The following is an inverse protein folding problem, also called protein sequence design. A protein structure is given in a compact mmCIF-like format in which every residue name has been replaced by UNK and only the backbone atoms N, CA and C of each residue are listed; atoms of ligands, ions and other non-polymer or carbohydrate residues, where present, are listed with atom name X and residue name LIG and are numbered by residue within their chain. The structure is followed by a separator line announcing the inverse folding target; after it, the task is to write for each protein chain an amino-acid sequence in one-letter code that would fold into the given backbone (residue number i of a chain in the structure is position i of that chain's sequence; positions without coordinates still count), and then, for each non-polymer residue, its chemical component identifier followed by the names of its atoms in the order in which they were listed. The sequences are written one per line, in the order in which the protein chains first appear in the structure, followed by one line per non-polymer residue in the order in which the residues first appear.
data_IF_607324765065
#
_entry.id   IF_607324765065
#
_cell.length_a   1.000
_cell.length_b   1.000
_cell.length_c   1.000
_cell.angle_alpha   90.00
_cell.angle_beta   90.00
_cell.angle_gamma   90.00
#
_symmetry.space_group_name_H-M   'P 1'
#
loop_
_entity.id
_entity.type
_entity.pdbx_description
1 polymer ?
#
# COMPACT_ATOMS: atom_id res chain seq x y z
N UNK A 1 -7.71 6.71 -4.00
CA UNK A 1 -5.95 5.76 -3.08
C UNK A 1 -6.64 4.46 -2.44
N UNK A 2 -6.00 3.29 -2.40
CA UNK A 2 -6.71 1.84 -2.09
C UNK A 2 -5.77 1.44 -1.26
N UNK A 3 -5.98 0.93 -0.18
CA UNK A 3 -5.45 0.47 0.65
C UNK A 3 -5.45 -0.70 0.70
N UNK A 4 -4.02 -1.52 1.35
CA UNK A 4 -3.90 -2.87 1.00
C UNK A 4 -4.09 -3.50 2.44
N UNK A 5 -4.76 -4.11 3.42
CA UNK A 5 -4.22 -4.54 5.06
C UNK A 5 -4.98 -5.63 5.16
N UNK A 6 -3.97 -6.68 5.89
CA UNK A 6 -4.97 -7.83 5.93
C UNK A 6 -5.73 -8.03 7.53
N UNK A 7 -4.67 -7.24 8.42
CA UNK A 7 -5.87 -6.74 9.91
C UNK A 7 -6.75 -5.78 9.65
N UNK A 8 -8.08 -5.85 9.31
CA UNK A 8 -9.44 -4.93 9.84
C UNK A 8 -9.08 -3.62 10.05
N UNK A 9 -8.67 -3.86 11.27
CA UNK A 9 -8.65 -2.97 12.55
C UNK A 9 -7.60 -1.91 12.11
N UNK A 10 -6.76 -1.98 11.62
CA UNK A 10 -5.35 -1.55 11.10
C UNK A 10 -5.77 -0.70 9.54
N UNK A 11 -6.42 -1.68 8.72
CA UNK A 11 -7.03 -0.60 7.96
C UNK A 11 -7.98 0.23 7.68
N UNK A 12 -8.93 0.00 9.19
CA UNK A 12 -9.42 1.34 9.22
C UNK A 12 -9.05 2.16 9.93
N UNK A 13 -8.05 1.83 11.34
CA UNK A 13 -7.06 3.44 11.75
C UNK A 13 -6.43 4.25 10.28
N UNK A 14 -5.52 3.40 9.47
CA UNK A 14 -5.16 3.83 8.16
C UNK A 14 -6.15 4.78 7.45
N UNK A 15 -7.34 4.11 7.53
CA UNK A 15 -8.21 5.22 6.49
C UNK A 15 -8.88 6.29 7.30
N UNK A 16 -8.61 6.07 8.26
CA UNK A 16 -9.64 7.56 9.41
C UNK A 16 -8.05 8.76 9.08
N UNK A 17 -6.76 7.79 9.03
CA UNK A 17 -5.84 9.11 9.33
C UNK A 17 -5.86 9.62 7.61
N UNK A 18 -5.62 8.65 6.58
CA UNK A 18 -5.80 9.76 5.39
C UNK A 18 -7.07 10.96 5.33
N UNK A 19 -8.53 9.90 5.28
CA UNK A 19 -9.36 10.50 5.30
C UNK A 19 -9.58 11.91 6.38
N UNK A 20 -8.92 11.98 7.47
CA UNK A 20 -8.63 12.90 8.06
C UNK A 20 -7.67 14.31 7.42
N UNK A 21 -6.69 13.61 6.18
CA UNK A 21 -5.87 14.39 5.35
C UNK A 21 -6.28 14.98 4.03
N UNK A 22 -7.63 14.79 4.35
CA UNK A 22 -8.29 15.15 2.65
C UNK A 22 -8.54 14.58 1.96
N UNK A 23 -7.71 12.60 2.13
CA UNK A 23 -8.28 12.14 1.43
C UNK A 23 -9.32 11.05 0.75
N UNK A 24 -9.48 10.40 -0.03
CA UNK A 24 -10.27 9.80 -0.39
C UNK A 24 -9.81 8.21 -0.82
N UNK A 25 -11.08 7.40 0.06
CA UNK A 25 -10.58 5.68 -0.11
C UNK A 25 -11.49 5.11 -1.11
N UNK A 26 -11.09 4.56 -1.67
CA UNK A 26 -12.04 4.02 -3.16
C UNK A 26 -12.35 2.51 -2.36
N UNK A 27 -11.16 1.78 -1.50
CA UNK A 27 -12.01 0.12 -0.87
C UNK A 27 -10.48 0.47 0.14
N UNK A 28 -10.64 -1.05 0.50
CA UNK A 28 -9.83 -1.70 1.33
C UNK A 28 -9.98 -2.90 1.62
N UNK A 29 -9.06 -3.80 0.81
CA UNK A 29 -9.05 -5.10 0.23
C UNK A 29 -7.71 -5.70 1.92
N UNK A 30 -8.33 -6.93 1.51
CA UNK A 30 -7.17 -7.32 2.32
C UNK A 30 -5.74 -8.70 1.87
N UNK A 31 -6.08 -8.46 0.62
CA UNK A 31 -5.00 -10.13 -0.14
C UNK A 31 -4.43 -9.33 -1.24
N UNK A 32 -3.57 -9.63 -1.62
CA UNK A 32 -3.08 -9.55 -2.69
C UNK A 32 -3.71 -9.67 -4.15
N UNK A 33 -4.08 -10.79 -4.29
CA UNK A 33 -4.98 -10.91 -4.99
C UNK A 33 -6.54 -10.42 -5.21
N UNK A 34 -6.77 -9.51 -4.46
CA UNK A 34 -7.58 -8.51 -4.02
C UNK A 34 -7.33 -7.16 -4.91
N UNK A 35 -5.88 -7.36 -4.13
CA UNK A 35 -5.23 -5.54 -4.61
C UNK A 35 -5.30 -5.22 -5.94
N UNK A 36 -4.78 -6.40 -6.71
CA UNK A 36 -4.71 -6.91 -8.12
C UNK A 36 -5.79 -6.28 -8.66
N UNK A 37 -6.95 -7.16 -8.28
CA UNK A 37 -8.01 -7.27 -9.01
C UNK A 37 -9.04 -5.38 -9.03
N UNK A 38 -8.77 -5.13 -7.65
CA UNK A 38 -9.40 -3.78 -7.12
C UNK A 38 -8.92 -2.70 -8.03
N UNK A 39 -6.97 -2.57 -8.17
CA UNK A 39 -6.16 -1.67 -8.85
C UNK A 39 -6.81 -1.55 -10.34
N UNK A 40 -6.89 -2.68 -10.81
CA UNK A 40 -7.30 -3.31 -12.70
C UNK A 40 -8.69 -2.21 -12.66
N UNK A 41 -9.71 -2.69 -11.97
CA UNK A 41 -11.06 -2.30 -12.10
C UNK A 41 -11.17 -0.71 -11.56
N UNK A 42 -10.71 -0.04 -10.59
CA UNK A 42 -10.68 1.50 -10.92
C UNK A 42 -10.02 2.32 -10.67
N UNK A 43 -8.05 1.93 -11.30
CA UNK A 43 -7.24 2.83 -11.72
C UNK A 43 -7.03 3.41 -10.25
N UNK A 44 -6.78 3.12 -8.94
CA UNK A 44 -6.30 4.35 -8.19
C UNK A 44 -5.27 5.14 -8.44
N UNK A 45 -4.97 6.48 -7.34
CA UNK A 45 -3.73 7.29 -8.26
C UNK A 45 -2.45 6.98 -7.12
N UNK A 46 -2.65 6.19 -5.89
CA UNK A 46 -1.97 5.59 -5.03
C UNK A 46 -2.40 4.00 -4.32
N UNK A 47 -1.77 3.16 -4.03
CA UNK A 47 -1.62 2.50 -3.53
C UNK A 47 -0.73 2.52 -1.95
N UNK A 48 -1.72 2.35 -0.56
CA UNK A 48 -0.99 2.04 0.64
C UNK A 48 -0.91 0.50 0.39
N UNK A 49 0.21 -0.54 0.70
CA UNK A 49 -0.11 -1.67 0.47
C UNK A 49 1.18 -2.07 1.78
N UNK A 50 0.36 -3.06 2.94
CA UNK A 50 0.88 -3.90 3.53
C UNK A 50 2.13 -4.94 2.71
N UNK A 51 2.88 -5.36 3.08
CA UNK A 51 3.87 -6.32 2.41
C UNK A 51 3.30 -7.48 2.61
N UNK A 52 3.36 -7.90 4.12
CA UNK A 52 2.88 -9.19 4.04
C UNK A 52 2.02 -9.38 4.29
N UNK A 53 1.09 -10.10 3.66
CA UNK A 53 -0.45 -10.03 3.36
C UNK A 53 -0.67 -11.03 3.60
N UNK A 54 -1.99 -11.99 3.78
CA UNK A 54 -2.51 -13.46 3.93
C UNK A 54 -2.80 -13.86 2.63
N UNK A 55 -2.50 -14.65 2.42
CA UNK A 55 -2.68 -15.42 0.64
C UNK A 55 -1.74 -16.02 0.39
N UNK A 56 -1.56 -15.76 -1.03
CA UNK A 56 -0.33 -16.59 -1.89
C UNK A 56 1.09 -15.92 -2.34
N UNK A 57 0.11 -14.63 -2.03
CA UNK A 57 1.27 -13.46 -2.81
C UNK A 57 1.43 -12.84 -1.52
N UNK A 58 2.59 -11.70 -1.33
CA UNK A 58 2.72 -10.38 -0.59
C UNK A 58 2.49 -9.33 -1.49
N UNK A 59 2.58 -8.19 -0.39
CA UNK A 59 2.31 -7.27 -1.39
C UNK A 59 3.26 -6.61 -2.25
N UNK A 60 4.51 -6.84 -2.52
CA UNK A 60 5.46 -6.85 -3.08
C UNK A 60 5.22 -7.23 -4.55
N UNK A 61 5.01 -9.00 -4.56
CA UNK A 61 4.63 -9.35 -5.38
C UNK A 61 3.09 -9.28 -6.46
N UNK A 62 2.33 -8.68 -5.38
CA UNK A 62 0.99 -7.66 -5.69
C UNK A 62 1.35 -6.63 -6.63
N UNK A 63 2.27 -6.17 -6.28
CA UNK A 63 2.38 -4.48 -6.83
C UNK A 63 3.40 -4.65 -8.33
N UNK A 64 3.91 -5.66 -8.10
CA UNK A 64 4.63 -6.09 -9.34
C UNK A 64 3.65 -6.44 -10.40
N UNK A 65 2.98 -6.85 -10.53
CA UNK A 65 1.93 -7.51 -11.20
C UNK A 65 0.91 -6.20 -11.76
N UNK A 66 1.13 -5.25 -10.70
CA UNK A 66 -0.09 -4.36 -11.09
C UNK A 66 0.60 -3.32 -11.84
N UNK A 67 1.85 -2.77 -11.44
CA UNK A 67 2.75 -2.46 -12.35
C UNK A 67 3.37 -2.63 -13.86
N UNK A 68 3.10 -4.28 -14.08
CA UNK A 68 2.80 -4.55 -15.65
C UNK A 68 2.13 -4.03 -16.31
N UNK A 69 1.00 -3.74 -15.70
CA UNK A 69 -0.25 -3.11 -16.26
C UNK A 69 0.00 -1.51 -16.30
N UNK A 70 -0.50 -1.04 -15.15
CA UNK A 70 -0.29 0.44 -15.04
C UNK A 70 0.98 0.66 -14.49
N UNK A 71 0.66 2.30 -14.41
CA UNK A 71 1.70 2.97 -13.57
C UNK A 71 0.89 3.59 -12.47
N UNK A 72 1.60 2.72 -11.31
CA UNK A 72 0.52 3.68 -9.73
C UNK A 72 1.61 3.51 -8.73
N UNK A 73 1.48 5.14 -8.26
CA UNK A 73 2.33 4.71 -6.98
C UNK A 73 2.23 3.94 -5.39
N UNK A 74 2.77 3.64 -5.26
CA UNK A 74 3.02 2.77 -4.16
C UNK A 74 3.91 2.74 -2.89
N UNK A 75 3.18 3.33 -1.65
CA UNK A 75 4.00 3.57 -0.27
C UNK A 75 3.60 2.29 0.50
N UNK A 76 4.75 1.19 0.71
CA UNK A 76 4.59 0.18 1.42
C UNK A 76 4.66 0.25 2.56
N UNK A 77 4.13 -0.97 3.51
CA UNK A 77 3.99 -0.69 4.75
C UNK A 77 4.63 -2.18 5.46
N UNK A 78 5.40 -2.49 6.18
CA UNK A 78 5.61 -3.11 7.27
C UNK A 78 5.85 -3.29 8.25
N UNK A 79 5.75 -4.38 9.40
CA UNK A 79 5.73 -4.45 10.67
C UNK A 79 6.80 -4.97 11.12
N UNK A 80 7.76 -5.06 10.33
CA UNK A 80 9.65 -5.38 10.62
C UNK A 80 10.29 -5.24 9.24
N UNK A 81 11.77 -4.59 9.74
CA UNK A 81 12.38 -4.09 8.81
C UNK A 81 13.35 -5.59 8.43
N UNK A 82 12.78 -6.18 7.12
CA UNK A 82 13.06 -6.87 6.60
C UNK A 82 14.12 -7.08 5.22
N UNK A 83 15.19 -7.16 5.38
CA UNK A 83 16.27 -6.78 4.29
C UNK A 83 15.74 -7.91 3.10
N UNK A 84 15.20 -8.65 3.40
CA UNK A 84 15.41 -9.68 2.03
C UNK A 84 14.19 -8.77 1.27
N UNK A 85 12.88 -7.95 1.79
CA UNK A 85 11.78 -7.59 1.32
C UNK A 85 12.41 -6.54 0.32
N UNK A 86 13.49 -5.69 0.85
CA UNK A 86 13.86 -4.37 0.94
C UNK A 86 14.48 -4.90 -0.82
N UNK A 87 15.15 -5.51 -0.90
CA UNK A 87 15.77 -5.99 -2.31
C UNK A 87 14.18 -6.20 -3.67
N UNK A 88 13.50 -6.87 -2.59
CA UNK A 88 12.39 -7.08 -4.00
C UNK A 88 11.70 -6.05 -4.18
N UNK A 89 11.00 -4.92 -3.02
CA UNK A 89 10.76 -3.71 -3.44
C UNK A 89 11.69 -2.79 -4.36
N UNK A 90 12.41 -2.68 -4.39
CA UNK A 90 13.48 -2.44 -5.53
C UNK A 90 13.18 -2.11 -6.91
N UNK A 91 12.23 -3.80 -7.34
CA UNK A 91 11.87 -3.96 -8.72
C UNK A 91 10.49 -3.03 -8.65
N UNK A 92 10.06 -3.01 -8.16
CA UNK A 92 8.59 -2.24 -8.01
C UNK A 92 9.13 -0.58 -8.00
N UNK A 93 8.19 0.24 -8.79
CA UNK A 93 8.40 1.76 -8.39
C UNK A 93 7.61 2.21 -7.13
N UNK A 94 8.22 2.68 -6.23
CA UNK A 94 7.37 2.91 -5.01
C UNK A 94 8.05 4.08 -4.20
N UNK A 95 6.88 5.03 -3.56
CA UNK A 95 7.62 6.41 -4.10
C UNK A 95 8.16 6.39 -1.42
N UNK A 96 7.89 5.59 -1.00
CA UNK A 96 8.36 5.31 0.12
C UNK A 96 7.95 3.96 0.64
N UNK A 97 8.78 3.36 2.34
CA UNK A 97 7.84 2.62 2.95
C UNK A 97 8.25 3.12 4.38
N UNK A 98 6.90 2.65 5.21
CA UNK A 98 6.63 3.14 6.40
C UNK A 98 6.58 1.55 6.89
N UNK A 99 7.15 1.90 8.60
CA UNK A 99 7.24 0.91 9.64
C UNK A 99 5.98 1.36 10.58
N UNK A 100 5.18 -0.04 10.42
CA UNK A 100 4.12 0.21 11.86
C UNK A 100 4.59 0.43 13.02
N UNK A 101 4.34 1.14 14.26
CA UNK A 101 2.85 1.49 14.01
C UNK A 101 3.06 2.81 12.80
N UNK A 102 2.17 3.02 12.29
CA UNK A 102 1.84 4.19 11.01
C UNK A 102 1.07 5.35 11.97
N UNK A 103 1.83 6.48 12.03
CA UNK A 103 1.48 7.87 12.14
C UNK A 103 0.88 8.74 11.16
N UNK A 104 0.05 9.75 11.38
CA UNK A 104 -0.15 10.52 10.66
C UNK A 104 0.74 11.49 10.08
N UNK A 105 2.08 11.76 10.98
CA UNK A 105 3.20 12.74 10.19
C UNK A 105 3.82 12.01 9.22
N UNK A 106 4.35 10.59 9.61
CA UNK A 106 5.02 9.79 8.56
C UNK A 106 3.79 9.78 7.12
N UNK A 107 2.70 9.45 7.48
CA UNK A 107 2.08 9.64 6.09
C UNK A 107 1.68 11.17 5.62
N UNK A 108 2.01 12.00 6.18
CA UNK A 108 1.64 13.09 5.54
C UNK A 108 3.36 13.96 4.67
N UNK A 109 4.32 13.01 5.33
CA UNK A 109 5.63 13.31 4.50
C UNK A 109 5.10 12.17 3.29
N UNK A 110 5.14 10.85 3.38
CA UNK A 110 5.46 10.08 2.06
C UNK A 110 4.07 10.72 1.12
N UNK A 111 3.42 11.05 1.34
CA UNK A 111 1.86 11.97 0.58
C UNK A 111 2.87 13.35 0.43
N UNK A 112 2.81 13.74 0.56
CA UNK A 112 4.31 15.08 0.16
C UNK A 112 5.26 14.47 -1.16
N UNK A 113 5.92 13.26 -0.52
CA UNK A 113 6.96 12.97 -1.81
C UNK A 113 6.05 12.46 -3.32
N UNK A 114 4.90 11.96 -2.75
CA UNK A 114 4.62 11.39 -4.02
C UNK A 114 3.21 12.57 -5.10
N UNK A 115 3.00 13.77 -4.23
CA UNK A 115 2.46 14.88 -4.76
C UNK A 115 3.68 15.48 -6.29
#
# INVERSE_FOLDING_TARGET
MLIVEDEMIIAMLIERMVTNMGHQVIDKVSSGEDAINKALEHNPDLILMDIRLKGEIDGIEAMTKIQEKMTIPVIYISGNSDLAHQQKMKNTNYVDFLSKPITQSALSKSFSIAS
#
